data_IF_464499244818
#
_entry.id   IF_464499244818
#
_cell.length_a   1.000
_cell.length_b   1.000
_cell.length_c   1.000
_cell.angle_alpha   90.00
_cell.angle_beta   90.00
_cell.angle_gamma   90.00
#
_symmetry.space_group_name_H-M   'P 1'
#
loop_
_entity.id
_entity.type
_entity.pdbx_description
1 polymer ?
#
# COMPACT_ATOMS: atom_id res chain seq x y z
N UNK A 1 5.41 -4.36 9.48
CA UNK A 1 5.60 -4.76 8.15
C UNK A 1 7.27 -5.16 7.88
N UNK A 2 6.72 -6.09 6.68
CA UNK A 2 8.19 -6.66 6.74
C UNK A 2 9.31 -6.05 5.51
N UNK A 3 10.40 -6.32 5.74
CA UNK A 3 11.28 -5.54 4.55
C UNK A 3 11.32 -5.98 3.49
N UNK A 4 10.91 -7.46 3.20
CA UNK A 4 10.82 -7.92 1.68
C UNK A 4 9.63 -7.39 1.17
N UNK A 5 8.46 -6.86 1.49
CA UNK A 5 7.52 -6.39 0.84
C UNK A 5 7.67 -5.21 0.65
N UNK A 6 8.02 -4.21 1.65
CA UNK A 6 8.89 -2.97 1.37
C UNK A 6 9.35 -3.14 -0.18
N UNK A 7 10.55 -3.68 -0.21
CA UNK A 7 11.62 -3.84 -0.85
C UNK A 7 11.27 -4.60 -2.39
N UNK A 8 9.83 -5.24 -2.07
CA UNK A 8 8.99 -5.59 -3.56
C UNK A 8 8.26 -4.31 -4.34
N UNK A 9 8.20 -3.67 -3.03
CA UNK A 9 6.87 -2.61 -3.35
C UNK A 9 7.20 -1.70 -4.35
N UNK A 10 8.61 -0.90 -3.47
CA UNK A 10 9.46 0.13 -4.22
C UNK A 10 10.40 -0.46 -5.50
N UNK A 11 9.81 -1.89 -5.87
CA UNK A 11 10.45 -2.01 -6.79
C UNK A 11 9.43 -1.98 -8.51
N UNK A 12 8.64 -2.35 -7.78
CA UNK A 12 7.06 -2.52 -8.95
C UNK A 12 6.57 -1.35 -8.58
N UNK A 13 6.45 -0.63 -7.79
CA UNK A 13 5.58 1.08 -7.94
C UNK A 13 6.66 2.12 -7.43
N UNK A 14 7.72 2.17 -8.02
CA UNK A 14 8.66 3.53 -7.87
C UNK A 14 7.80 4.75 -8.09
N UNK A 15 8.69 5.81 -7.08
CA UNK A 15 7.90 7.15 -6.67
C UNK A 15 6.67 7.06 -5.96
N UNK A 16 6.28 5.81 -5.35
CA UNK A 16 5.63 6.59 -4.21
C UNK A 16 5.82 6.51 -2.81
N UNK A 17 6.10 7.06 -1.61
CA UNK A 17 6.00 6.81 -0.69
C UNK A 17 5.63 5.81 -0.10
N UNK A 18 5.88 4.64 0.40
CA UNK A 18 5.15 3.34 0.72
C UNK A 18 5.25 3.41 2.54
N UNK A 19 6.19 4.38 2.76
CA UNK A 19 5.75 4.77 4.43
C UNK A 19 4.64 5.97 4.82
N UNK A 20 3.97 6.87 3.74
CA UNK A 20 3.15 7.49 3.78
C UNK A 20 1.98 6.34 3.39
N UNK A 21 2.02 5.63 1.82
CA UNK A 21 0.89 4.68 1.98
C UNK A 21 0.55 3.52 3.17
N UNK A 22 1.38 3.14 3.94
CA UNK A 22 1.39 2.58 4.98
C UNK A 22 0.56 2.68 6.09
N UNK A 23 0.81 4.40 6.52
CA UNK A 23 0.10 5.03 7.52
C UNK A 23 -1.11 5.39 7.33
N UNK A 24 -1.35 5.56 5.57
CA UNK A 24 -2.69 6.10 4.65
C UNK A 24 -3.47 4.66 4.91
N UNK A 25 -3.08 3.28 4.97
CA UNK A 25 -3.78 1.72 4.75
C UNK A 25 -4.18 1.83 6.57
N UNK A 26 -3.07 2.10 7.59
CA UNK A 26 -3.26 1.52 8.98
C UNK A 26 -4.22 2.55 9.45
N UNK A 27 -4.44 4.20 9.01
CA UNK A 27 -5.74 4.72 9.42
C UNK A 27 -7.10 3.93 8.32
N UNK A 28 -6.87 3.58 7.28
CA UNK A 28 -8.10 3.08 6.62
C UNK A 28 -8.70 1.96 7.43
N UNK A 29 -8.01 1.18 8.17
CA UNK A 29 -8.25 -0.34 8.85
C UNK A 29 -8.82 0.26 10.25
N UNK A 30 -8.01 1.23 10.53
CA UNK A 30 -8.47 1.73 12.24
C UNK A 30 -9.27 2.19 12.20
N UNK A 31 -10.07 3.00 10.77
CA UNK A 31 -11.13 3.29 10.89
C UNK A 31 -12.32 2.22 11.20
N UNK A 32 -12.16 1.15 10.59
CA UNK A 32 -13.09 0.20 10.97
C UNK A 32 -12.71 -1.35 11.10
N UNK A 33 -12.79 -1.84 12.89
CA UNK A 33 -12.42 -2.77 12.82
C UNK A 33 -12.81 -4.53 11.77
N UNK A 34 -14.05 -4.22 11.26
CA UNK A 34 -14.18 -5.26 10.32
C UNK A 34 -13.35 -5.11 8.58
N UNK A 35 -12.91 -4.25 8.98
CA UNK A 35 -11.70 -4.38 7.76
C UNK A 35 -10.39 -4.48 7.93
N UNK A 36 -10.22 -4.96 9.06
CA UNK A 36 -9.03 -5.86 10.07
C UNK A 36 -9.09 -7.22 8.72
N UNK A 37 -7.66 -7.37 8.10
CA UNK A 37 -7.49 -8.22 7.50
C UNK A 37 -6.62 -9.49 7.89
N UNK A 38 -7.20 -10.65 8.09
CA UNK A 38 -6.73 -11.39 8.70
C UNK A 38 -5.31 -11.61 8.35
N UNK A 39 -4.85 -11.66 6.85
CA UNK A 39 -3.12 -11.28 6.39
C UNK A 39 -3.12 -9.90 6.14
N UNK A 40 -2.43 -9.22 6.94
CA UNK A 40 -2.36 -7.61 6.92
C UNK A 40 -1.11 -7.58 5.62
N UNK A 41 -0.32 -8.01 5.37
CA UNK A 41 1.20 -7.89 4.30
C UNK A 41 0.00 -8.04 3.01
N UNK A 42 -0.86 -9.42 2.87
CA UNK A 42 -1.10 -9.51 1.78
C UNK A 42 -2.12 -8.17 1.08
N UNK A 43 -3.16 -8.17 2.35
CA UNK A 43 -3.62 -7.03 1.82
C UNK A 43 -3.09 -5.64 1.63
N UNK A 44 -2.16 -5.27 2.59
CA UNK A 44 -1.76 -4.09 2.28
C UNK A 44 -0.83 -4.15 0.28
N UNK A 45 -0.08 -5.16 -0.03
CA UNK A 45 0.26 -5.37 -0.79
C UNK A 45 -0.38 -5.12 -2.59
N UNK A 46 -1.40 -5.84 -2.20
CA UNK A 46 -2.91 -5.95 -2.87
C UNK A 46 -3.63 -4.16 -3.18
N UNK A 47 -3.58 -3.59 -2.02
CA UNK A 47 -3.87 -2.55 -1.95
C UNK A 47 -2.94 -1.30 -2.59
N UNK A 48 -1.77 -1.16 -2.94
CA UNK A 48 -0.76 -0.86 -3.14
C UNK A 48 -0.97 -0.78 -4.35
N UNK A 49 -0.62 -1.82 -5.05
CA UNK A 49 -1.00 -2.33 -6.22
C UNK A 49 -2.32 -1.62 -7.02
N UNK A 50 -3.41 -1.49 -6.59
CA UNK A 50 -4.55 -1.09 -6.92
C UNK A 50 -4.28 0.59 -6.78
N UNK A 51 -3.91 1.17 -5.60
CA UNK A 51 -3.05 2.36 -5.63
C UNK A 51 -2.54 2.63 -6.80
N UNK A 52 -1.56 2.08 -7.22
CA UNK A 52 -0.22 2.10 -8.13
C UNK A 52 -1.60 2.45 -9.41
N UNK A 53 -2.08 1.07 -9.60
CA UNK A 53 -2.68 1.05 -10.80
C UNK A 53 -3.74 2.51 -11.47
N UNK A 54 -4.41 3.11 -10.68
CA UNK A 54 -5.40 3.65 -10.52
C UNK A 54 -4.30 5.21 -10.74
N UNK A 55 -3.63 5.69 -9.86
CA UNK A 55 -2.72 6.95 -9.52
C UNK A 55 -1.61 6.96 -10.08
N UNK A 56 -0.96 6.04 -11.02
CA UNK A 56 0.44 5.58 -12.18
C UNK A 56 0.20 7.08 -13.06
N UNK A 57 -0.72 7.03 -13.49
CA UNK A 57 -1.40 8.21 -14.90
C UNK A 57 -1.00 10.07 -14.21
N UNK A 58 -1.02 9.70 -12.78
CA UNK A 58 -0.84 11.39 -12.08
C UNK A 58 0.61 11.28 -11.72
N UNK A 59 1.45 10.43 -11.64
CA UNK A 59 2.98 10.37 -11.66
C UNK A 59 3.17 11.08 -12.93
N UNK A 60 3.27 11.02 -14.03
CA UNK A 60 3.30 11.65 -15.25
C UNK A 60 2.51 12.85 -15.07
N UNK A 61 3.09 13.95 -14.76
CA UNK A 61 3.50 15.10 -14.81
C UNK A 61 4.76 16.08 -15.47
#
# INVERSE_FOLDING_TARGET
MTDETIDTLRAECPGWDLHALHADFERWVAADPERTPANWQRAFVGWVRRHHAKHKNQLRG
#
